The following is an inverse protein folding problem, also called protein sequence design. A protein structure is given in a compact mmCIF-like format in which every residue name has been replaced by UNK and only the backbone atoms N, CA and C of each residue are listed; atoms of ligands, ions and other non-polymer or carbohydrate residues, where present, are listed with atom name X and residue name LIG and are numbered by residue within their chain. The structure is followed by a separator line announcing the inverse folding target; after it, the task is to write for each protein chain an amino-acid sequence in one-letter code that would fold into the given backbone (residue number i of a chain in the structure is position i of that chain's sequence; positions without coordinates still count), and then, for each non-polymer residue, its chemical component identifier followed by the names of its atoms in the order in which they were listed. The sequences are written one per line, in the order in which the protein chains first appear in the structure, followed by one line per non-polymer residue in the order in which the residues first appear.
data_IF_630275832530
#
_entry.id   IF_630275832530
#
_cell.length_a   1.000
_cell.length_b   1.000
_cell.length_c   1.000
_cell.angle_alpha   90.00
_cell.angle_beta   90.00
_cell.angle_gamma   90.00
#
_symmetry.space_group_name_H-M   'P 1'
#
loop_
_entity.id
_entity.type
_entity.pdbx_description
1 polymer ?
#
# COMPACT_ATOMS: atom_id res chain seq x y z
N UNK A 1 -80.80 -35.19 24.42
CA UNK A 1 -79.44 -35.71 24.59
C UNK A 1 -78.80 -34.52 24.99
N UNK A 2 -77.86 -33.58 25.81
CA UNK A 2 -77.48 -32.55 26.03
C UNK A 2 -75.93 -32.84 25.58
N UNK A 3 -74.98 -32.85 24.23
CA UNK A 3 -73.71 -33.10 23.98
C UNK A 3 -73.14 -32.24 24.02
N UNK A 4 -71.69 -32.32 23.92
CA UNK A 4 -71.00 -31.22 23.94
C UNK A 4 -71.26 -30.88 22.28
N UNK A 5 -71.08 -31.49 20.93
CA UNK A 5 -71.69 -30.94 19.83
C UNK A 5 -73.40 -30.05 19.43
N UNK A 6 -74.01 -30.73 20.59
CA UNK A 6 -75.56 -30.17 20.47
C UNK A 6 -76.08 -29.10 21.97
N UNK A 7 -75.15 -28.73 22.69
CA UNK A 7 -75.50 -27.55 23.74
C UNK A 7 -75.38 -26.36 22.69
N UNK A 8 -76.11 -25.38 22.87
CA UNK A 8 -76.32 -24.22 22.63
C UNK A 8 -75.45 -23.05 23.34
N UNK A 9 -74.95 -23.26 24.12
CA UNK A 9 -74.50 -22.55 25.16
C UNK A 9 -72.85 -22.53 25.57
N UNK A 10 -71.96 -21.83 24.72
CA UNK A 10 -70.51 -21.65 24.88
C UNK A 10 -69.75 -22.18 26.17
N UNK A 11 -70.13 -21.60 27.19
CA UNK A 11 -69.57 -21.83 28.62
C UNK A 11 -69.90 -23.55 28.93
N UNK A 12 -70.96 -23.77 28.86
CA UNK A 12 -71.35 -25.12 29.13
C UNK A 12 -70.99 -26.10 28.38
N UNK A 13 -70.11 -25.84 27.28
CA UNK A 13 -69.66 -26.73 25.97
C UNK A 13 -68.54 -27.46 26.58
N UNK A 14 -67.81 -26.28 27.71
CA UNK A 14 -66.40 -26.79 28.09
C UNK A 14 -66.42 -28.05 29.30
N UNK A 15 -67.76 -28.43 29.84
CA UNK A 15 -67.75 -29.02 30.76
C UNK A 15 -68.69 -30.99 30.49
N UNK A 16 -69.03 -30.10 29.18
CA UNK A 16 -69.75 -31.60 28.17
C UNK A 16 -68.65 -32.23 27.26
N UNK A 17 -69.56 -33.62 27.00
CA UNK A 17 -68.85 -34.88 25.94
C UNK A 17 -69.62 -34.86 25.03
N UNK A 18 -68.92 -35.38 24.70
CA UNK A 18 -69.85 -36.53 23.16
C UNK A 18 -69.61 -38.11 23.42
N UNK A 19 -70.67 -38.58 23.83
CA UNK A 19 -70.35 -39.98 24.22
C UNK A 19 -69.99 -40.90 22.12
N UNK A 20 -69.52 -41.60 21.58
CA UNK A 20 -69.21 -42.27 20.99
C UNK A 20 -70.59 -43.62 20.83
N UNK A 21 -71.43 -43.41 19.77
CA UNK A 21 -72.51 -44.34 20.11
C UNK A 21 -72.62 -45.74 18.60
N UNK A 22 -71.20 -46.27 18.52
CA UNK A 22 -70.97 -46.97 17.30
C UNK A 22 -71.35 -48.81 17.77
N UNK A 23 -71.41 -49.28 16.71
CA UNK A 23 -71.76 -50.94 16.70
C UNK A 23 -70.15 -51.58 17.07
N UNK A 24 -69.27 -51.21 17.37
CA UNK A 24 -68.07 -51.67 17.97
C UNK A 24 -67.80 -51.03 19.26
N UNK A 25 -68.12 -49.82 19.51
CA UNK A 25 -67.72 -49.12 20.64
C UNK A 25 -69.23 -48.16 21.04
N UNK A 26 -69.81 -48.56 22.44
CA UNK A 26 -70.84 -47.35 22.42
C UNK A 26 -70.20 -47.46 23.98
N UNK A 27 -70.30 -45.83 24.48
CA UNK A 27 -69.79 -45.83 25.88
C UNK A 27 -71.21 -45.93 26.61
N UNK A 28 -72.45 -45.63 25.80
CA UNK A 28 -73.45 -45.79 26.77
C UNK A 28 -73.68 -47.16 27.62
N UNK A 29 -73.23 -48.32 26.61
CA UNK A 29 -73.85 -49.39 27.11
C UNK A 29 -72.55 -49.91 28.26
N UNK A 30 -71.14 -49.42 28.28
CA UNK A 30 -70.46 -49.50 29.23
C UNK A 30 -70.37 -48.70 30.45
N UNK A 31 -70.74 -47.63 30.05
CA UNK A 31 -71.51 -46.96 31.79
C UNK A 31 -72.21 -47.38 32.64
N UNK A 32 -73.91 -48.22 31.58
CA UNK A 32 -74.42 -48.96 31.91
C UNK A 32 -74.22 -50.14 32.83
N UNK A 33 -73.17 -51.04 32.12
CA UNK A 33 -72.74 -51.99 32.59
C UNK A 33 -71.61 -51.88 33.64
N UNK A 34 -70.73 -50.91 33.71
CA UNK A 34 -70.14 -49.90 35.23
C UNK A 34 -71.27 -50.25 36.25
N UNK A 35 -72.03 -48.94 36.12
CA UNK A 35 -72.98 -48.85 36.88
C UNK A 35 -73.82 -50.04 37.57
N UNK A 36 -74.05 -50.75 36.60
CA UNK A 36 -74.79 -52.40 37.07
C UNK A 36 -73.42 -53.26 37.97
N UNK A 37 -72.04 -52.76 38.10
CA UNK A 37 -70.96 -53.72 38.96
C UNK A 37 -71.08 -52.66 39.84
N UNK A 38 -71.65 -51.70 40.49
CA UNK A 38 -71.83 -50.67 41.24
C UNK A 38 -70.21 -51.30 42.19
N UNK A 39 -68.74 -50.71 41.94
CA UNK A 39 -67.93 -51.19 42.35
C UNK A 39 -67.63 -50.43 43.32
N UNK A 40 -68.41 -49.01 43.45
CA UNK A 40 -68.55 -47.77 44.61
C UNK A 40 -69.65 -48.14 45.37
N UNK A 41 -69.94 -49.06 45.97
CA UNK A 41 -70.79 -49.64 46.74
C UNK A 41 -72.03 -48.40 46.94
N UNK A 42 -72.68 -47.76 46.13
CA UNK A 42 -74.17 -47.11 46.24
C UNK A 42 -75.19 -47.88 46.26
N UNK A 43 -75.97 -47.24 47.77
CA UNK A 43 -77.56 -47.33 47.30
C UNK A 43 -78.08 -47.33 46.59
N UNK A 44 -78.56 -47.88 45.28
CA UNK A 44 -79.45 -47.62 44.30
C UNK A 44 -80.99 -48.54 45.32
N UNK A 45 -81.62 -47.51 45.33
CA UNK A 45 -83.86 -47.99 45.30
C UNK A 45 -83.73 -48.18 43.96
N UNK A 46 -84.03 -49.42 43.23
CA UNK A 46 -84.47 -50.12 42.60
C UNK A 46 -86.38 -49.96 42.79
N UNK A 47 -86.70 -48.70 42.53
CA UNK A 47 -88.86 -49.09 42.13
C UNK A 47 -88.83 -49.81 40.85
N UNK A 48 -88.58 -51.13 41.72
CA UNK A 48 -89.32 -52.19 40.72
C UNK A 48 -90.73 -51.77 40.43
N UNK A 49 -91.53 -51.78 39.31
CA UNK A 49 -92.67 -51.49 38.96
C UNK A 49 -93.45 -52.83 39.38
N UNK A 50 -94.60 -52.50 40.89
CA UNK A 50 -94.80 -53.12 41.39
C UNK A 50 -95.98 -54.43 40.50
N UNK A 51 -95.43 -55.41 40.44
CA UNK A 51 -96.77 -56.65 39.71
C UNK A 51 -97.67 -56.43 40.22
N UNK A 52 -99.15 -55.85 39.15
CA UNK A 52 -100.16 -55.87 39.54
C UNK A 52 -101.00 -57.48 40.24
N UNK A 53 -101.12 -57.77 41.45
CA UNK A 53 -101.52 -59.31 41.58
C UNK A 53 -102.49 -59.65 40.84
N UNK A 54 -102.82 -60.74 40.39
CA UNK A 54 -103.85 -61.32 40.47
C UNK A 54 -105.66 -61.31 40.37
N UNK A 55 -105.28 -60.86 41.44
CA UNK A 55 -106.47 -61.07 42.35
C UNK A 55 -107.13 -59.21 42.57
N UNK A 56 -106.62 -58.63 41.76
CA UNK A 56 -107.56 -57.53 41.25
C UNK A 56 -108.13 -57.36 39.81
N UNK A 57 -108.10 -58.19 39.96
CA UNK A 57 -109.03 -58.69 38.21
C UNK A 57 -110.52 -59.41 38.60
N UNK A 58 -111.36 -58.09 38.73
CA UNK A 58 -112.72 -58.97 39.04
C UNK A 58 -113.37 -59.58 38.23
N UNK A 59 -112.63 -61.32 37.60
CA UNK A 59 -113.87 -62.07 37.12
C UNK A 59 -115.20 -61.86 37.66
N UNK A 60 -115.96 -61.53 37.19
CA UNK A 60 -117.59 -61.38 37.10
C UNK A 60 -117.79 -63.01 36.35
N UNK A 61 -117.70 -63.99 37.36
CA UNK A 61 -118.93 -64.76 37.00
C UNK A 61 -119.71 -64.87 36.09
N UNK A 62 -119.98 -65.85 34.93
CA UNK A 62 -120.56 -65.97 33.39
C UNK A 62 -121.91 -66.22 33.90
N UNK A 63 -122.70 -65.98 34.59
CA UNK A 63 -124.46 -65.95 34.87
C UNK A 63 -125.10 -64.98 35.05
N UNK A 64 -124.66 -63.77 34.56
CA UNK A 64 -125.47 -62.61 34.75
C UNK A 64 -125.74 -61.64 34.17
N UNK A 65 -125.04 -61.82 32.57
CA UNK A 65 -125.44 -61.22 31.24
C UNK A 65 -126.46 -61.46 30.33
N UNK A 66 -127.14 -62.53 30.90
CA UNK A 66 -128.51 -62.63 29.81
C UNK A 66 -129.46 -61.77 29.81
N UNK A 67 -129.46 -60.43 29.31
CA UNK A 67 -130.10 -59.39 29.27
C UNK A 67 -131.67 -60.42 28.40
N UNK A 68 -132.72 -60.30 29.20
CA UNK A 68 -134.26 -60.95 28.84
C UNK A 68 -134.40 -60.83 27.24
N UNK A 69 -134.35 -62.01 26.59
CA UNK A 69 -134.83 -61.99 24.82
C UNK A 69 -136.08 -61.12 25.11
N UNK A 70 -135.75 -59.91 24.69
CA UNK A 70 -136.67 -58.69 23.94
C UNK A 70 -136.34 -57.35 23.58
N UNK A 71 -134.70 -57.48 23.53
CA UNK A 71 -133.56 -56.33 23.27
C UNK A 71 -132.48 -56.51 22.65
N UNK A 72 -132.24 -57.67 22.07
CA UNK A 72 -130.86 -58.62 21.60
C UNK A 72 -130.71 -57.39 19.74
N UNK A 73 -131.68 -57.34 19.61
CA UNK A 73 -131.45 -56.28 18.14
C UNK A 73 -130.92 -55.04 18.54
N UNK A 74 -131.58 -54.33 19.60
CA UNK A 74 -131.68 -52.91 20.15
C UNK A 74 -130.35 -52.67 20.22
N UNK A 75 -129.39 -54.00 21.12
CA UNK A 75 -128.07 -53.74 21.89
C UNK A 75 -126.84 -54.16 20.65
N UNK A 76 -126.97 -55.01 19.92
CA UNK A 76 -126.39 -55.36 18.73
C UNK A 76 -126.73 -53.91 17.74
N UNK A 77 -127.26 -53.47 17.57
CA UNK A 77 -127.41 -52.13 16.50
C UNK A 77 -126.82 -51.42 16.71
N UNK A 78 -126.63 -50.77 18.51
CA UNK A 78 -125.67 -50.27 18.81
C UNK A 78 -124.14 -50.72 18.81
N UNK A 79 -124.19 -51.69 19.02
CA UNK A 79 -122.27 -52.01 19.22
C UNK A 79 -121.99 -52.17 17.72
N UNK A 80 -122.89 -52.29 16.71
CA UNK A 80 -122.25 -52.53 15.21
C UNK A 80 -122.66 -50.71 15.21
N UNK A 81 -123.37 -50.10 15.30
CA UNK A 81 -123.27 -48.65 15.02
C UNK A 81 -122.30 -48.06 15.54
N UNK A 82 -121.47 -48.07 16.95
CA UNK A 82 -120.54 -47.99 17.40
C UNK A 82 -118.99 -47.77 16.66
N UNK A 83 -119.32 -49.25 16.31
CA UNK A 83 -117.82 -49.85 15.29
C UNK A 83 -117.70 -49.36 14.11
N UNK A 84 -118.87 -49.03 13.50
CA UNK A 84 -119.13 -47.97 12.73
C UNK A 84 -118.49 -46.64 12.18
N UNK A 85 -118.85 -45.88 13.82
CA UNK A 85 -118.42 -44.63 13.91
C UNK A 85 -116.65 -45.07 14.35
N UNK A 86 -116.34 -45.51 15.06
CA UNK A 86 -114.97 -46.38 15.48
C UNK A 86 -114.18 -46.17 14.05
N UNK A 87 -114.69 -46.99 13.08
CA UNK A 87 -114.14 -47.43 12.19
C UNK A 87 -114.00 -46.18 10.60
N UNK A 88 -114.76 -45.34 10.96
CA UNK A 88 -114.91 -44.08 10.21
C UNK A 88 -113.78 -43.37 10.70
N UNK A 89 -113.78 -43.09 12.19
CA UNK A 89 -113.07 -42.60 12.77
C UNK A 89 -111.01 -42.57 12.54
N UNK A 90 -111.22 -44.22 12.74
CA UNK A 90 -109.64 -44.69 12.26
C UNK A 90 -109.50 -44.40 10.72
N UNK A 91 -110.33 -44.66 9.68
CA UNK A 91 -110.03 -44.16 8.67
C UNK A 91 -109.91 -43.07 8.09
N UNK A 92 -110.87 -41.89 8.86
CA UNK A 92 -110.07 -40.30 8.77
C UNK A 92 -108.80 -40.23 9.34
N UNK A 93 -108.80 -40.86 10.47
CA UNK A 93 -107.15 -40.77 11.04
C UNK A 93 -106.40 -41.21 10.56
N UNK A 94 -106.22 -42.07 9.72
CA UNK A 94 -105.45 -42.93 8.63
C UNK A 94 -105.65 -42.24 7.41
N UNK A 95 -106.30 -41.42 6.81
CA UNK A 95 -105.93 -40.64 5.76
C UNK A 95 -105.80 -39.57 5.88
N UNK A 96 -105.59 -38.64 7.37
CA UNK A 96 -104.56 -37.20 7.88
C UNK A 96 -103.44 -38.04 7.82
N UNK A 97 -102.91 -39.31 8.65
CA UNK A 97 -101.86 -39.56 8.71
C UNK A 97 -100.79 -39.97 7.77
N UNK A 98 -101.71 -40.23 6.24
CA UNK A 98 -100.99 -40.93 4.96
C UNK A 98 -100.62 -39.27 4.46
N UNK A 99 -101.79 -38.28 4.26
CA UNK A 99 -101.45 -37.09 4.14
C UNK A 99 -100.43 -36.39 4.82
N UNK A 100 -100.22 -36.42 6.40
CA UNK A 100 -99.20 -35.93 6.36
C UNK A 100 -97.75 -36.59 6.43
N UNK A 101 -97.73 -37.89 6.14
CA UNK A 101 -96.75 -38.52 5.51
C UNK A 101 -95.91 -38.42 4.40
N UNK A 102 -97.04 -37.73 3.31
CA UNK A 102 -96.60 -37.27 1.63
C UNK A 102 -96.30 -35.80 2.44
N UNK A 103 -96.82 -35.09 3.01
CA UNK A 103 -95.87 -33.83 3.32
C UNK A 103 -94.98 -33.50 3.32
N UNK A 104 -94.91 -34.83 4.58
CA UNK A 104 -93.52 -35.18 4.88
C UNK A 104 -92.43 -35.58 4.39
N UNK A 105 -92.75 -35.98 3.96
CA UNK A 105 -91.78 -37.08 2.37
C UNK A 105 -91.55 -35.30 1.32
N UNK A 106 -92.48 -35.17 0.65
CA UNK A 106 -92.44 -34.10 -0.17
C UNK A 106 -91.47 -32.90 -0.01
N UNK A 107 -91.83 -32.48 1.94
CA UNK A 107 -90.83 -31.28 2.30
C UNK A 107 -89.32 -32.43 2.41
N UNK A 108 -89.21 -33.48 3.26
CA UNK A 108 -87.74 -34.18 2.66
C UNK A 108 -86.62 -34.30 1.62
N UNK A 109 -87.87 -34.53 0.00
CA UNK A 109 -87.27 -34.33 -0.97
C UNK A 109 -86.92 -33.01 -1.37
N UNK A 110 -87.60 -31.99 -1.11
CA UNK A 110 -87.14 -30.31 -1.51
C UNK A 110 -86.25 -30.33 -0.56
N UNK A 111 -86.02 -30.54 0.64
CA UNK A 111 -84.62 -30.18 1.67
C UNK A 111 -83.76 -31.04 1.41
N UNK A 112 -84.06 -32.19 0.28
CA UNK A 112 -82.72 -32.94 0.09
C UNK A 112 -82.40 -32.64 -1.14
N UNK A 113 -83.57 -32.13 -2.59
CA UNK A 113 -82.55 -30.90 -3.53
C UNK A 113 -81.94 -30.19 -3.06
N UNK A 114 -82.44 -29.30 -1.93
CA UNK A 114 -81.43 -27.90 -1.46
C UNK A 114 -80.43 -28.11 -1.09
N UNK A 115 -80.02 -28.72 -0.50
CA UNK A 115 -79.49 -29.36 0.47
C UNK A 115 -77.83 -29.81 -0.93
N UNK A 116 -78.67 -31.29 -1.89
CA UNK A 116 -77.84 -31.04 -2.97
C UNK A 116 -77.18 -30.25 -3.70
N UNK A 117 -78.22 -28.99 -4.17
CA UNK A 117 -78.13 -28.18 -4.90
C UNK A 117 -77.17 -26.69 -4.57
N UNK A 118 -77.06 -26.94 -3.36
CA UNK A 118 -75.77 -25.92 -2.23
C UNK A 118 -74.66 -26.77 -2.28
N UNK A 119 -74.65 -27.97 -2.04
CA UNK A 119 -73.77 -28.43 -2.00
C UNK A 119 -73.07 -28.79 -3.26
N UNK A 120 -73.23 -29.09 -4.62
CA UNK A 120 -73.15 -28.92 -5.94
C UNK A 120 -72.51 -27.49 -6.46
N UNK A 121 -73.20 -26.43 -5.77
CA UNK A 121 -72.73 -24.92 -5.52
C UNK A 121 -71.67 -24.78 -5.11
N UNK A 122 -71.09 -25.01 -4.17
CA UNK A 122 -69.94 -25.12 -3.13
C UNK A 122 -68.62 -26.38 -4.37
N UNK A 123 -69.05 -27.25 -4.42
CA UNK A 123 -68.29 -27.92 -5.23
C UNK A 123 -67.75 -27.54 -6.41
N UNK A 124 -68.60 -26.83 -7.22
CA UNK A 124 -68.16 -25.55 -8.97
C UNK A 124 -67.70 -24.51 -8.05
N UNK A 125 -68.13 -23.83 -6.90
CA UNK A 125 -67.18 -22.79 -6.71
C UNK A 125 -65.82 -23.37 -6.20
N UNK A 126 -65.32 -24.09 -5.28
CA UNK A 126 -64.18 -24.56 -5.30
C UNK A 126 -63.39 -25.43 -5.77
N UNK A 127 -64.02 -26.03 -7.19
CA UNK A 127 -63.03 -26.71 -8.38
C UNK A 127 -62.48 -25.50 -9.35
N UNK A 128 -63.69 -24.00 -9.29
CA UNK A 128 -62.98 -23.04 -10.15
C UNK A 128 -61.34 -22.05 -9.40
N UNK A 129 -62.42 -22.02 -7.94
CA UNK A 129 -60.75 -22.08 -6.96
C UNK A 129 -59.57 -22.58 -7.43
N UNK A 130 -59.45 -23.99 -7.23
CA UNK A 130 -58.42 -24.96 -7.60
C UNK A 130 -58.11 -24.82 -9.29
N UNK A 131 -58.72 -24.39 -9.81
CA UNK A 131 -58.05 -24.20 -11.38
C UNK A 131 -57.62 -22.85 -11.57
N UNK A 132 -57.89 -22.00 -10.66
CA UNK A 132 -57.33 -20.71 -10.64
C UNK A 132 -56.23 -20.78 -9.89
N UNK A 133 -56.10 -21.64 -8.58
CA UNK A 133 -55.10 -21.19 -8.34
C UNK A 133 -53.81 -22.23 -8.63
N UNK A 134 -54.26 -23.27 -9.40
CA UNK A 134 -53.77 -24.27 -10.01
C UNK A 134 -52.82 -23.07 -11.53
N UNK A 135 -53.87 -22.47 -11.88
CA UNK A 135 -53.37 -21.54 -13.34
C UNK A 135 -52.26 -20.34 -12.76
N UNK A 136 -52.47 -19.94 -11.57
CA UNK A 136 -51.19 -18.88 -10.28
C UNK A 136 -50.51 -19.93 -10.29
N UNK A 137 -49.98 -20.58 -10.18
CA UNK A 137 -49.16 -21.49 -9.67
C UNK A 137 -48.34 -21.94 -10.97
N UNK A 138 -49.23 -22.44 -12.17
CA UNK A 138 -48.00 -22.66 -13.13
C UNK A 138 -47.78 -21.41 -13.34
N UNK A 139 -48.35 -20.23 -13.73
CA UNK A 139 -47.52 -19.28 -14.14
C UNK A 139 -46.28 -18.52 -13.34
N UNK A 140 -46.73 -18.70 -11.91
CA UNK A 140 -45.67 -18.75 -11.11
C UNK A 140 -44.36 -19.58 -11.15
N UNK A 141 -44.39 -20.54 -11.84
CA UNK A 141 -43.39 -21.24 -11.90
C UNK A 141 -43.20 -21.51 -13.06
N UNK A 142 -43.36 -21.16 -14.19
CA UNK A 142 -43.30 -20.40 -15.32
C UNK A 142 -41.63 -19.48 -15.40
N UNK A 143 -42.48 -18.46 -14.50
CA UNK A 143 -41.85 -17.13 -14.24
C UNK A 143 -40.89 -16.98 -13.37
N UNK A 144 -40.52 -17.90 -12.10
CA UNK A 144 -39.66 -18.19 -11.82
C UNK A 144 -38.53 -19.12 -12.52
N UNK A 145 -38.75 -20.11 -13.42
CA UNK A 145 -37.54 -20.85 -13.94
C UNK A 145 -37.37 -19.68 -15.36
N UNK A 146 -38.04 -19.11 -15.79
CA UNK A 146 -37.18 -18.18 -16.81
C UNK A 146 -36.39 -16.96 -15.81
N UNK A 147 -36.76 -16.43 -14.87
CA UNK A 147 -35.93 -15.71 -14.28
C UNK A 147 -34.68 -16.30 -13.43
N UNK A 148 -34.63 -18.03 -13.33
CA UNK A 148 -33.83 -18.48 -12.78
C UNK A 148 -32.99 -18.51 -14.17
N UNK A 149 -33.56 -18.72 -15.57
CA UNK A 149 -32.66 -18.87 -16.81
C UNK A 149 -31.59 -17.83 -17.10
N UNK A 150 -32.54 -16.47 -16.61
CA UNK A 150 -31.79 -15.37 -17.05
C UNK A 150 -30.65 -15.20 -16.29
N UNK A 151 -31.10 -15.24 -14.68
CA UNK A 151 -29.68 -15.07 -14.22
C UNK A 151 -28.41 -15.88 -14.11
N UNK A 152 -29.02 -17.08 -14.80
CA UNK A 152 -27.36 -17.97 -15.44
C UNK A 152 -26.61 -17.67 -16.34
N UNK A 153 -27.89 -17.65 -16.92
CA UNK A 153 -27.17 -16.68 -18.86
C UNK A 153 -26.42 -15.44 -18.59
N UNK A 154 -27.05 -14.83 -17.39
CA UNK A 154 -26.62 -13.37 -17.30
C UNK A 154 -24.80 -13.95 -16.56
N UNK A 155 -24.95 -14.57 -15.28
CA UNK A 155 -24.02 -15.39 -14.57
C UNK A 155 -22.84 -15.98 -15.65
N UNK A 156 -23.01 -16.78 -16.62
CA UNK A 156 -22.50 -17.18 -17.61
C UNK A 156 -21.95 -16.24 -18.19
N UNK A 157 -22.47 -15.39 -18.94
CA UNK A 157 -21.73 -14.17 -19.80
C UNK A 157 -20.47 -13.29 -18.85
N UNK A 158 -21.02 -12.94 -17.38
CA UNK A 158 -20.12 -12.87 -16.74
C UNK A 158 -18.81 -13.17 -16.33
N UNK A 159 -19.05 -14.69 -16.22
CA UNK A 159 -18.03 -15.89 -16.14
C UNK A 159 -17.31 -15.70 -17.51
N UNK A 160 -17.80 -15.47 -18.66
CA UNK A 160 -16.75 -15.89 -20.18
C UNK A 160 -16.20 -14.17 -20.06
N UNK A 161 -16.35 -13.03 -19.50
CA UNK A 161 -16.26 -11.70 -19.99
C UNK A 161 -15.23 -11.55 -18.89
N UNK A 162 -15.03 -12.25 -17.54
CA UNK A 162 -14.05 -12.19 -16.70
C UNK A 162 -13.17 -12.83 -17.22
N UNK A 163 -13.03 -13.99 -17.75
CA UNK A 163 -12.21 -15.41 -18.00
C UNK A 163 -11.42 -14.29 -19.55
N UNK A 164 -12.17 -14.02 -20.63
CA UNK A 164 -11.61 -13.24 -21.33
C UNK A 164 -10.72 -11.91 -20.82
N UNK A 165 -11.42 -11.12 -20.16
CA UNK A 165 -10.55 -10.16 -19.57
C UNK A 165 -9.18 -10.74 -18.89
N UNK A 166 -9.40 -11.49 -17.99
CA UNK A 166 -8.24 -12.03 -17.03
C UNK A 166 -7.12 -12.83 -18.13
N UNK A 167 -7.81 -13.16 -18.89
CA UNK A 167 -6.46 -13.41 -20.57
C UNK A 167 -6.02 -12.31 -21.31
N UNK A 168 -6.61 -11.58 -21.32
CA UNK A 168 -6.42 -10.00 -22.26
C UNK A 168 -4.83 -9.33 -21.10
N UNK A 169 -5.50 -9.17 -19.65
CA UNK A 169 -4.61 -9.14 -18.99
C UNK A 169 -3.49 -9.81 -18.77
N UNK A 170 -3.56 -11.16 -18.91
CA UNK A 170 -2.16 -12.27 -18.84
C UNK A 170 -1.37 -12.12 -19.95
N UNK A 171 -2.10 -11.59 -21.37
CA UNK A 171 -1.51 -11.11 -22.02
C UNK A 171 -0.87 -10.24 -22.13
N UNK A 172 -1.25 -8.94 -21.89
CA UNK A 172 -0.60 -7.56 -21.81
C UNK A 172 0.73 -7.78 -20.66
N UNK A 173 0.55 -8.85 -19.63
CA UNK A 173 1.74 -8.75 -18.72
C UNK A 173 2.91 -9.59 -19.38
N UNK A 174 2.45 -11.05 -20.07
CA UNK A 174 3.49 -11.46 -20.79
C UNK A 174 4.44 -10.43 -22.17
N UNK A 175 3.17 -9.78 -22.62
CA UNK A 175 4.15 -8.71 -23.55
C UNK A 175 4.97 -7.58 -22.75
N UNK A 176 4.40 -7.69 -21.93
CA UNK A 176 5.32 -6.16 -21.36
C UNK A 176 6.28 -6.22 -20.44
N UNK A 177 6.09 -8.08 -19.88
CA UNK A 177 7.50 -8.49 -19.86
C UNK A 177 8.70 -8.89 -20.36
N UNK A 178 8.03 -9.18 -21.91
CA UNK A 178 8.77 -9.47 -22.80
C UNK A 178 9.66 -7.97 -23.39
N UNK A 179 8.68 -7.45 -23.98
CA UNK A 179 8.89 -5.49 -23.94
C UNK A 179 10.24 -4.95 -23.17
N UNK A 180 9.82 -5.02 -21.89
CA UNK A 180 10.64 -5.00 -20.57
C UNK A 180 12.08 -5.48 -21.15
N UNK A 181 11.91 -6.26 -20.58
CA UNK A 181 13.31 -7.88 -21.15
C UNK A 181 14.13 -7.03 -22.10
N UNK A 182 13.43 -7.29 -23.35
CA UNK A 182 14.09 -6.76 -24.81
C UNK A 182 14.76 -5.13 -24.53
N UNK A 183 13.81 -4.40 -24.01
CA UNK A 183 14.60 -2.92 -23.41
C UNK A 183 15.63 -3.12 -22.64
N UNK A 184 15.31 -3.48 -21.62
CA UNK A 184 16.46 -3.90 -20.49
C UNK A 184 18.03 -4.51 -21.02
N UNK A 185 17.71 -5.54 -21.82
CA UNK A 185 19.01 -5.93 -22.30
C UNK A 185 19.64 -5.26 -23.47
N UNK A 186 18.84 -4.31 -24.37
CA UNK A 186 19.05 -3.37 -25.37
C UNK A 186 20.06 -2.42 -24.57
N UNK A 187 19.60 -1.65 -23.15
CA UNK A 187 20.08 -0.64 -22.39
C UNK A 187 21.91 -1.39 -21.84
N UNK A 188 21.67 -2.52 -21.67
CA UNK A 188 22.55 -3.15 -21.57
C UNK A 188 23.70 -3.16 -21.91
N UNK A 189 23.36 -4.24 -23.47
CA UNK A 189 24.45 -3.81 -24.49
C UNK A 189 25.03 -2.51 -24.88
N UNK A 190 24.32 -1.70 -24.99
CA UNK A 190 24.40 0.48 -25.77
C UNK A 190 25.33 0.27 -24.17
N UNK A 191 25.28 0.18 -23.32
CA UNK A 191 25.90 0.89 -21.58
C UNK A 191 27.57 -0.19 -22.11
N UNK A 192 27.37 -1.72 -21.85
CA UNK A 192 28.49 -2.18 -22.25
C UNK A 192 29.30 -1.49 -23.60
N UNK A 193 28.75 -1.08 -25.22
CA UNK A 193 29.55 -0.76 -25.72
C UNK A 193 30.08 0.51 -25.37
N UNK A 194 29.48 1.67 -24.93
CA UNK A 194 30.04 2.85 -24.46
C UNK A 194 31.37 2.82 -23.48
N UNK A 195 31.15 1.86 -22.48
CA UNK A 195 31.90 1.52 -21.78
C UNK A 195 32.93 0.85 -22.82
N UNK A 196 33.24 0.07 -23.18
CA UNK A 196 34.29 -0.49 -24.19
C UNK A 196 34.82 0.37 -24.97
N UNK A 197 34.63 1.24 -25.73
CA UNK A 197 34.77 2.38 -26.44
C UNK A 197 35.08 3.59 -25.70
N UNK A 198 34.65 3.73 -24.49
CA UNK A 198 35.68 4.28 -23.24
C UNK A 198 36.79 4.10 -22.76
N UNK A 199 37.15 3.00 -22.79
CA UNK A 199 38.29 1.91 -22.55
C UNK A 199 39.44 2.39 -23.58
N UNK A 200 38.81 1.81 -24.61
CA UNK A 200 39.68 1.55 -25.82
C UNK A 200 40.35 3.07 -26.14
N UNK A 201 39.52 4.33 -26.04
CA UNK A 201 39.80 5.58 -25.90
C UNK A 201 41.05 6.03 -25.12
N UNK A 202 40.66 5.33 -24.08
CA UNK A 202 41.60 5.97 -22.42
C UNK A 202 42.97 5.48 -23.01
N UNK A 203 43.20 3.77 -23.15
CA UNK A 203 44.18 2.74 -23.69
C UNK A 203 44.72 3.53 -24.87
N UNK A 204 44.26 4.54 -25.97
CA UNK A 204 45.10 4.76 -26.52
C UNK A 204 45.63 6.25 -26.45
N UNK A 205 45.32 7.13 -25.22
CA UNK A 205 45.55 8.08 -24.75
C UNK A 205 46.95 7.42 -23.73
N UNK A 206 46.46 6.51 -22.97
CA UNK A 206 47.87 5.89 -22.15
C UNK A 206 48.92 5.64 -22.89
N UNK A 207 48.76 4.81 -24.14
CA UNK A 207 50.03 4.58 -24.79
C UNK A 207 51.14 5.61 -25.81
N UNK A 208 49.89 6.45 -26.22
CA UNK A 208 50.31 7.57 -26.10
C UNK A 208 51.48 8.66 -25.59
N UNK A 209 50.88 8.91 -24.55
CA UNK A 209 51.20 9.27 -23.14
C UNK A 209 52.96 7.98 -22.38
N UNK A 210 52.81 7.07 -22.57
CA UNK A 210 54.00 5.97 -22.70
C UNK A 210 55.12 6.56 -23.63
N UNK A 211 54.76 6.65 -24.77
CA UNK A 211 55.74 6.74 -25.88
C UNK A 211 56.62 8.60 -25.99
N UNK A 212 55.64 9.20 -25.50
CA UNK A 212 56.04 10.82 -25.23
C UNK A 212 56.19 11.03 -24.10
N UNK A 213 56.86 9.73 -22.58
CA UNK A 213 57.35 9.69 -21.68
C UNK A 213 58.76 8.93 -21.44
N UNK A 214 58.77 7.82 -22.85
CA UNK A 214 59.81 7.16 -23.14
C UNK A 214 61.32 8.09 -24.10
N UNK A 215 60.46 9.06 -24.81
CA UNK A 215 61.07 9.67 -25.64
C UNK A 215 61.71 11.15 -24.48
N UNK A 216 60.99 11.59 -23.91
CA UNK A 216 61.39 12.17 -22.88
C UNK A 216 62.53 11.60 -21.93
N UNK A 217 62.38 10.79 -21.28
CA UNK A 217 63.88 10.00 -20.59
C UNK A 217 64.67 9.98 -21.61
N UNK A 218 64.75 9.45 -22.79
CA UNK A 218 65.82 9.25 -23.93
C UNK A 218 66.32 10.84 -24.33
N UNK A 219 65.74 11.86 -24.27
CA UNK A 219 66.19 13.40 -24.17
C UNK A 219 67.09 13.47 -23.19
N UNK A 220 66.25 13.44 -22.08
CA UNK A 220 66.79 13.73 -20.76
C UNK A 220 68.53 13.06 -20.41
N UNK A 221 68.51 11.41 -20.81
CA UNK A 221 69.61 11.34 -20.83
C UNK A 221 70.72 11.51 -21.54
N UNK A 222 70.33 12.19 -22.78
CA UNK A 222 71.38 12.89 -23.87
C UNK A 222 71.70 14.01 -23.31
N UNK A 223 70.72 14.94 -22.32
CA UNK A 223 71.41 16.02 -22.20
C UNK A 223 72.08 16.05 -20.50
N UNK A 224 72.10 14.74 -20.27
CA UNK A 224 72.56 14.65 -18.89
C UNK A 224 73.99 14.00 -19.68
N UNK A 225 74.28 13.28 -20.29
CA UNK A 225 75.74 12.96 -21.06
C UNK A 225 76.24 13.99 -21.21
N UNK A 226 75.50 14.82 -22.12
CA UNK A 226 76.39 16.58 -22.62
C UNK A 226 76.61 17.15 -21.38
N UNK A 227 75.75 17.38 -20.39
CA UNK A 227 76.45 18.00 -19.30
C UNK A 227 77.49 17.51 -18.74
N UNK A 228 77.55 15.94 -18.75
CA UNK A 228 78.89 15.43 -18.11
C UNK A 228 80.28 15.80 -18.86
N UNK A 229 79.98 15.38 -20.03
CA UNK A 229 80.70 15.61 -21.39
C UNK A 229 81.38 17.28 -20.99
N UNK A 230 80.51 18.00 -21.32
CA UNK A 230 81.38 19.78 -21.03
C UNK A 230 81.97 20.19 -19.54
N UNK A 231 81.26 19.65 -18.23
CA UNK A 231 82.05 19.78 -17.13
C UNK A 231 83.28 19.11 -17.32
N UNK A 232 83.50 17.78 -17.20
CA UNK A 232 84.59 17.30 -17.93
C UNK A 232 85.69 18.27 -18.53
N UNK A 233 85.20 18.54 -19.73
CA UNK A 233 85.97 19.44 -20.94
C UNK A 233 86.40 20.84 -19.64
N UNK A 234 85.37 21.13 -19.18
CA UNK A 234 85.62 22.61 -18.55
C UNK A 234 86.64 22.56 -17.82
N UNK A 235 86.45 21.01 -16.41
CA UNK A 235 87.83 20.58 -16.22
C UNK A 235 89.02 21.17 -16.92
N UNK A 236 89.18 20.04 -17.38
CA UNK A 236 90.39 20.23 -18.50
C UNK A 236 91.04 21.43 -18.96
N UNK A 237 90.24 22.22 -19.41
CA UNK A 237 90.40 23.30 -20.01
C UNK A 237 91.30 24.16 -18.51
N UNK A 238 90.77 24.53 -17.51
CA UNK A 238 91.17 24.87 -16.48
C UNK A 238 92.19 24.22 -15.94
N UNK A 239 92.56 23.03 -15.64
CA UNK A 239 93.25 22.59 -15.91
C UNK A 239 95.09 23.02 -16.01
N UNK A 240 94.24 22.97 -18.13
CA UNK A 240 95.87 23.30 -18.66
C UNK A 240 95.84 24.73 -18.51
N UNK A 241 95.07 25.45 -18.62
CA UNK A 241 94.90 27.14 -18.28
C UNK A 241 96.11 27.46 -16.41
N UNK A 242 95.55 26.74 -15.64
CA UNK A 242 96.42 27.09 -14.50
C UNK A 242 98.00 25.78 -14.78
N UNK A 243 98.39 25.01 -15.51
CA UNK A 243 99.39 24.95 -16.06
C UNK A 243 100.23 25.58 -16.78
N UNK A 244 99.36 26.64 -17.78
CA UNK A 244 100.10 27.25 -18.75
C UNK A 244 101.03 28.80 -17.95
N UNK A 245 99.58 28.66 -16.37
CA UNK A 245 100.26 30.09 -15.70
C UNK A 245 101.07 29.77 -14.83
N UNK A 246 101.49 29.02 -14.58
CA UNK A 246 102.29 27.48 -13.68
C UNK A 246 103.72 27.84 -14.75
N UNK A 247 103.86 27.53 -15.86
CA UNK A 247 104.76 27.74 -16.57
C UNK A 247 105.22 28.61 -16.81
N UNK A 248 104.67 29.85 -17.13
CA UNK A 248 105.32 31.23 -17.15
C UNK A 248 105.36 31.83 -16.26
N UNK A 249 105.11 31.37 -15.15
CA UNK A 249 106.05 31.79 -13.43
C UNK A 249 107.19 31.28 -13.67
N UNK A 250 107.26 29.80 -13.35
CA UNK A 250 108.32 29.40 -13.45
C UNK A 250 109.81 29.95 -14.70
N UNK A 251 109.36 30.42 -15.46
CA UNK A 251 110.44 30.98 -16.91
C UNK A 251 110.67 32.58 -16.33
N UNK A 252 109.83 32.85 -14.86
CA UNK A 252 110.35 34.48 -14.82
C UNK A 252 109.82 35.61 -15.22
N UNK A 253 108.15 34.77 -15.40
CA UNK A 253 107.25 35.93 -15.93
C UNK A 253 106.35 36.29 -14.55
N UNK A 254 106.41 37.46 -14.25
CA UNK A 254 105.74 38.35 -13.24
C UNK A 254 104.97 38.88 -13.63
N UNK A 255 103.48 38.87 -13.11
CA UNK A 255 102.47 39.48 -13.02
C UNK A 255 102.32 40.62 -11.99
N UNK A 256 101.73 41.79 -12.87
CA UNK A 256 102.24 42.98 -12.33
C UNK A 256 100.82 43.55 -13.05
N UNK A 257 100.16 44.86 -12.30
CA UNK A 257 98.96 45.43 -12.29
C UNK A 257 99.51 46.60 -11.70
N UNK A 258 98.80 47.92 -12.65
CA UNK A 258 98.63 49.50 -11.72
C UNK A 258 97.76 49.63 -10.97
N UNK A 259 97.58 50.16 -9.70
CA UNK A 259 96.56 50.46 -8.80
C UNK A 259 96.61 52.01 -8.52
N UNK A 260 95.94 52.44 -8.84
CA UNK A 260 96.43 53.78 -7.75
C UNK A 260 96.16 53.32 -6.07
N UNK A 261 97.10 54.46 -5.31
CA UNK A 261 97.22 54.72 -3.96
C UNK A 261 98.22 53.04 -3.67
N UNK A 262 97.96 51.94 -4.54
CA UNK A 262 98.94 50.87 -4.41
C UNK A 262 99.63 50.45 -5.21
N UNK A 263 100.01 51.50 -6.19
CA UNK A 263 101.31 51.47 -6.93
C UNK A 263 101.20 50.50 -7.85
N UNK A 264 102.34 50.16 -8.41
CA UNK A 264 102.54 48.37 -9.29
C UNK A 264 102.40 47.47 -8.37
N UNK A 265 101.82 46.45 -8.23
CA UNK A 265 101.34 45.42 -7.38
C UNK A 265 102.18 44.38 -8.44
N UNK A 266 102.88 43.45 -7.84
CA UNK A 266 103.35 42.05 -8.11
C UNK A 266 102.23 41.30 -7.66
N UNK A 267 101.61 40.92 -8.39
CA UNK A 267 100.06 39.35 -7.62
C UNK A 267 101.12 37.61 -7.72
N UNK A 268 101.03 37.24 -6.86
CA UNK A 268 101.34 36.05 -6.91
C UNK A 268 100.46 35.14 -7.67
N UNK A 269 100.90 34.23 -7.96
CA UNK A 269 100.16 33.12 -9.06
C UNK A 269 99.07 32.66 -8.34
N UNK A 270 99.53 32.05 -6.87
CA UNK A 270 98.21 31.80 -6.33
C UNK A 270 96.85 33.19 -5.36
N UNK A 271 97.57 34.12 -5.86
CA UNK A 271 96.18 35.40 -5.51
C UNK A 271 95.97 35.94 -6.58
N UNK A 272 96.13 35.51 -7.83
CA UNK A 272 95.96 35.42 -9.27
C UNK A 272 94.00 35.34 -9.74
N UNK A 273 93.29 34.33 -8.90
CA UNK A 273 92.53 33.38 -9.19
C UNK A 273 91.31 35.09 -8.32
N UNK A 274 92.11 35.02 -6.99
CA UNK A 274 90.76 36.22 -6.04
C UNK A 274 91.09 37.46 -6.87
N UNK A 275 92.35 38.05 -7.21
CA UNK A 275 92.36 39.01 -8.49
C UNK A 275 91.63 39.29 -9.40
N UNK A 276 91.54 38.38 -10.62
CA UNK A 276 90.72 38.19 -11.39
C UNK A 276 88.95 37.87 -10.81
N UNK A 277 88.75 37.41 -10.15
CA UNK A 277 87.53 37.86 -9.37
C UNK A 277 87.30 39.12 -8.65
N UNK A 278 87.72 40.21 -8.65
CA UNK A 278 88.10 41.02 -7.78
C UNK A 278 88.92 42.07 -7.63
N UNK A 279 89.90 42.86 -9.12
CA UNK A 279 90.76 43.92 -8.77
C UNK A 279 90.38 44.60 -7.94
N UNK A 280 89.39 45.30 -7.82
CA UNK A 280 89.45 46.76 -6.76
C UNK A 280 89.60 46.29 -4.98
N UNK A 281 88.52 45.37 -4.47
CA UNK A 281 88.85 44.57 -3.73
C UNK A 281 90.78 44.01 -3.47
N UNK A 282 90.88 43.53 -4.56
CA UNK A 282 92.39 43.12 -3.99
C UNK A 282 93.34 44.25 -3.39
N UNK A 283 93.40 45.57 -4.31
CA UNK A 283 93.67 46.80 -4.70
C UNK A 283 93.56 47.55 -2.94
N UNK A 284 92.41 47.40 -2.63
CA UNK A 284 91.91 47.75 -1.47
C UNK A 284 92.94 47.49 -0.30
N UNK A 285 92.60 46.00 -0.09
CA UNK A 285 93.65 45.04 0.82
C UNK A 285 94.60 45.13 0.90
N UNK A 286 95.58 45.64 -0.62
CA UNK A 286 97.00 46.28 -0.23
C UNK A 286 97.36 47.50 0.08
N UNK A 287 96.25 48.46 -0.19
CA UNK A 287 95.90 49.79 0.79
C UNK A 287 95.54 49.75 2.17
N UNK A 288 95.17 48.59 2.56
CA UNK A 288 94.51 48.55 4.43
C UNK A 288 93.66 49.47 4.39
N UNK A 289 92.32 49.31 3.72
CA UNK A 289 91.14 49.98 3.32
C UNK A 289 90.32 48.99 2.91
N UNK A 290 88.67 49.21 3.22
CA UNK A 290 87.64 48.37 2.71
C UNK A 290 87.43 48.52 1.36
N UNK A 291 87.27 47.62 1.05
CA UNK A 291 86.81 47.74 -0.57
C UNK A 291 85.73 49.03 -1.11
N UNK A 292 84.94 49.25 -0.19
CA UNK A 292 83.88 50.82 -0.35
C UNK A 292 84.64 52.21 0.08
N UNK A 293 85.39 52.09 0.53
CA UNK A 293 86.74 53.25 0.81
C UNK A 293 87.99 53.23 0.00
N UNK A 294 87.85 52.48 -0.76
CA UNK A 294 88.73 52.37 -1.67
C UNK A 294 88.25 52.48 -3.13
N UNK A 295 86.79 52.60 -3.06
CA UNK A 295 86.04 52.72 -4.17
C UNK A 295 86.12 54.26 -4.57
N UNK A 296 85.26 55.04 -3.21
CA UNK A 296 84.75 55.88 -2.99
C UNK A 296 86.63 56.97 -2.68
N UNK A 297 87.54 56.29 -2.19
CA UNK A 297 89.17 57.46 -2.21
C UNK A 297 89.26 57.58 -3.82
N UNK A 298 89.23 56.34 -5.11
CA UNK A 298 89.48 56.56 -6.22
C UNK A 298 88.66 57.65 -7.03
N UNK A 299 87.16 57.84 -6.73
CA UNK A 299 86.34 58.27 -7.25
C UNK A 299 86.98 60.14 -6.96
N UNK A 300 86.86 60.07 -5.17
CA UNK A 300 87.96 61.27 -5.31
C UNK A 300 88.85 62.05 -5.81
N UNK A 301 89.54 60.72 -5.93
CA UNK A 301 91.20 60.81 -6.41
C UNK A 301 91.42 61.39 -7.68
N UNK A 302 90.64 61.10 -8.92
CA UNK A 302 90.29 61.45 -10.30
C UNK A 302 89.63 62.57 -10.17
N UNK A 303 88.73 63.02 -9.57
CA UNK A 303 87.69 63.76 -9.35
C UNK A 303 87.54 64.15 -8.01
N UNK A 304 87.79 65.40 -7.38
CA UNK A 304 88.42 65.93 -6.00
C UNK A 304 87.38 66.99 -5.71
N UNK A 305 85.82 66.22 -5.64
CA UNK A 305 84.56 67.42 -5.65
C UNK A 305 83.71 67.02 -4.65
N UNK A 306 83.20 67.54 -3.70
CA UNK A 306 81.80 67.62 -2.86
C UNK A 306 81.34 66.36 -3.06
N UNK A 307 80.68 65.65 -2.48
CA UNK A 307 79.75 64.41 -3.36
C UNK A 307 78.14 65.00 -2.38
N UNK A 308 78.26 65.72 -1.62
CA UNK A 308 77.00 66.21 -1.08
C UNK A 308 75.90 66.37 -1.99
N UNK A 309 74.68 65.75 -1.53
CA UNK A 309 73.41 66.48 -2.43
C UNK A 309 72.94 67.67 -1.66
N UNK A 310 72.46 68.69 -2.60
CA UNK A 310 72.24 69.99 -2.58
C UNK A 310 70.47 69.48 -2.27
N UNK A 311 69.96 70.17 -1.47
CA UNK A 311 68.93 70.68 -1.48
C UNK A 311 67.43 70.33 -2.63
N UNK A 312 68.38 71.11 -3.89
CA UNK A 312 67.77 71.03 -5.13
C UNK A 312 68.23 69.54 -6.16
N UNK A 313 68.74 68.44 -4.99
CA UNK A 313 69.19 67.29 -5.35
C UNK A 313 70.29 67.05 -7.18
N UNK A 314 70.98 68.13 -6.98
CA UNK A 314 72.36 68.23 -7.31
C UNK A 314 73.12 68.22 -6.90
N UNK A 315 74.61 67.61 -7.56
CA UNK A 315 75.39 67.86 -6.24
C UNK A 315 76.22 68.79 -6.37
N UNK A 316 76.93 68.63 -4.79
CA UNK A 316 77.28 70.40 -4.30
C UNK A 316 78.50 70.11 -5.25
N UNK A 317 79.11 69.63 -5.59
CA UNK A 317 80.48 70.01 -6.59
C UNK A 317 81.66 70.68 -6.56
N UNK A 318 81.60 71.17 -4.95
CA UNK A 318 82.74 71.91 -4.81
C UNK A 318 83.93 71.45 -4.80
N UNK A 319 85.05 71.79 -5.41
CA UNK A 319 86.22 71.51 -5.66
C UNK A 319 86.78 71.25 -4.16
N UNK A 320 87.75 69.89 -3.76
CA UNK A 320 88.11 69.67 -2.49
C UNK A 320 89.73 69.83 -3.12
N UNK A 321 90.49 69.87 -2.12
CA UNK A 321 91.86 68.73 -2.12
C UNK A 321 91.84 67.45 -2.27
N UNK A 322 92.78 67.22 -3.12
CA UNK A 322 93.26 65.67 -3.73
C UNK A 322 93.79 64.88 -2.67
N UNK A 323 93.45 63.97 -2.16
CA UNK A 323 93.52 62.95 -1.10
C UNK A 323 94.58 62.11 -1.61
N UNK A 324 95.85 61.58 -1.68
CA UNK A 324 96.76 61.26 -2.54
C UNK A 324 97.24 59.79 -2.26
N UNK A 325 96.58 59.36 -1.21
CA UNK A 325 96.45 57.96 -0.16
C UNK A 325 95.79 57.66 0.64
N UNK A 326 95.07 56.25 0.00
CA UNK A 326 93.55 55.68 0.23
C UNK A 326 93.56 55.41 1.88
N UNK A 327 94.37 55.31 2.08
CA UNK A 327 94.44 55.07 3.84
C UNK A 327 93.83 56.95 4.57
N UNK A 328 94.53 57.62 3.81
CA UNK A 328 93.91 58.89 4.33
C UNK A 328 92.65 59.37 3.92
N UNK A 329 92.02 58.63 3.34
CA UNK A 329 90.79 59.37 2.92
C UNK A 329 89.40 58.66 3.75
N UNK A 330 89.05 59.24 4.51
CA UNK A 330 87.92 59.47 5.49
C UNK A 330 86.37 59.53 4.89
N UNK A 331 85.57 58.54 4.79
CA UNK A 331 83.96 58.87 3.79
C UNK A 331 83.37 59.66 4.50
N UNK A 332 82.79 60.82 3.92
CA UNK A 332 81.86 61.80 4.82
C UNK A 332 82.48 63.34 5.21
N UNK A 333 84.25 62.75 5.23
CA UNK A 333 84.86 63.98 5.98
C UNK A 333 86.21 64.68 4.53
N UNK A 334 86.66 63.70 4.27
CA UNK A 334 87.72 63.97 2.56
C UNK A 334 86.73 63.58 0.98
N UNK A 335 85.34 63.34 1.59
CA UNK A 335 84.65 63.64 0.17
C UNK A 335 83.52 64.52 0.25
N UNK A 336 83.94 65.55 1.43
CA UNK A 336 82.56 66.74 1.89
C UNK A 336 83.55 67.96 1.69
N UNK A 337 82.83 68.94 1.42
CA UNK A 337 83.64 70.46 1.65
C UNK A 337 82.95 71.23 3.36
N UNK A 338 84.01 71.71 3.40
CA UNK A 338 83.17 72.29 4.82
C UNK A 338 82.15 72.35 5.55
N UNK A 339 81.41 72.88 4.41
CA UNK A 339 79.71 72.94 4.57
C UNK A 339 79.27 71.75 4.95
N UNK A 340 79.82 70.71 4.35
CA UNK A 340 78.86 69.51 4.37
C UNK A 340 80.18 68.08 5.12
N UNK A 341 80.99 68.46 5.68
CA UNK A 341 81.82 67.80 6.34
C UNK A 341 81.25 67.67 7.19
N UNK A 342 80.24 66.30 7.95
CA UNK A 342 79.99 66.29 9.22
C UNK A 342 79.45 67.47 10.40
N UNK A 343 78.71 68.11 9.93
CA UNK A 343 77.79 68.78 10.66
C UNK A 343 76.15 68.16 9.64
N UNK A 344 75.79 67.28 10.28
CA UNK A 344 74.74 66.79 10.17
C UNK A 344 74.57 66.88 11.63
N UNK A 345 74.27 68.41 11.86
CA UNK A 345 73.61 68.99 12.69
C UNK A 345 72.29 68.14 13.27
N UNK A 346 71.83 67.35 14.14
CA UNK A 346 70.89 66.90 15.03
C UNK A 346 69.92 67.66 14.20
N UNK A 347 69.06 67.56 13.15
CA UNK A 347 67.35 67.63 13.23
C UNK A 347 66.75 67.09 14.26
N UNK A 348 67.12 68.03 15.35
CA UNK A 348 66.00 67.93 16.06
C UNK A 348 64.71 68.94 15.18
N UNK A 349 63.99 68.93 14.98
CA UNK A 349 62.96 69.34 14.82
C UNK A 349 61.89 69.18 14.02
N UNK A 350 60.96 67.85 14.11
CA UNK A 350 59.66 67.83 14.53
C UNK A 350 59.43 66.48 15.01
#
# INVERSE_FOLDING_TARGET
LACRSQCPVSWHQMHMWDPKVGPERNDLVVLRETIKRNQLGLLVEEETPQAVPAERLQMVAEDTWYAAEAGKDAAAKRSESHEREQRQKAALLIKQQRQRITNLERLREEDALKLTAAAEKERKALQEEIRTLQQKLQQQTELSASLHAQMTAQGESFQKAREEMSKQLRALEVSGRVEIGAAREQFEHEAQARIAAAIAEYKEQVAIRDVELAYRNELDAQLEEEIQRLKTECETLRHSGDRVLEELSRQGVVFMAYHPGAGHLTIALQDLARYRANPLAYAAAKCFVSEEQYRQWLEHYQKPACVAALSSGERCAMPLDKIDAPSRFVIGESNCCARHRKEDRQRTGS
#
